data_IF_868205005894
#
_entry.id   IF_868205005894
#
_cell.length_a   1.000
_cell.length_b   1.000
_cell.length_c   1.000
_cell.angle_alpha   90.00
_cell.angle_beta   90.00
_cell.angle_gamma   90.00
#
_symmetry.space_group_name_H-M   'P 1'
#
loop_
_entity.id
_entity.type
_entity.pdbx_description
1 polymer ?
#
# COMPACT_ATOMS: atom_id res chain seq x y z
N UNK A 1 13.41 -23.51 -2.80
CA UNK A 1 13.06 -22.85 -1.27
C UNK A 1 12.35 -22.30 -2.18
N UNK A 2 10.83 -21.84 -1.77
CA UNK A 2 9.77 -20.95 -1.81
C UNK A 2 10.57 -19.12 -1.19
N UNK A 3 10.97 -18.58 -1.97
CA UNK A 3 11.05 -17.45 -1.28
C UNK A 3 9.49 -16.56 -0.74
N UNK A 4 9.78 -16.53 0.96
CA UNK A 4 8.57 -15.81 1.61
C UNK A 4 8.19 -14.68 1.23
N UNK A 5 6.85 -14.22 0.27
CA UNK A 5 6.75 -12.98 0.19
C UNK A 5 5.61 -13.01 0.45
N UNK A 6 5.67 -11.60 1.44
CA UNK A 6 4.32 -10.66 1.65
C UNK A 6 4.47 -9.25 1.05
N UNK A 7 3.12 -8.84 0.83
CA UNK A 7 2.80 -7.26 1.13
C UNK A 7 1.72 -7.02 1.33
N UNK A 8 1.54 -6.11 2.45
CA UNK A 8 0.37 -5.24 3.02
C UNK A 8 0.59 -4.06 3.15
N UNK A 9 -0.39 -3.03 2.52
CA UNK A 9 -0.65 -1.60 2.00
C UNK A 9 -1.72 -1.52 2.91
N UNK A 10 -2.02 -0.81 3.62
CA UNK A 10 -3.15 0.44 4.04
C UNK A 10 -2.96 2.04 4.32
N UNK A 11 -4.17 2.64 3.69
CA UNK A 11 -3.94 4.04 3.80
C UNK A 11 -5.69 3.91 4.79
N UNK A 12 -6.33 5.15 5.83
CA UNK A 12 -7.07 5.23 6.18
C UNK A 12 -7.45 6.25 7.40
N UNK A 13 -8.11 7.22 7.34
CA UNK A 13 -8.54 7.82 8.20
C UNK A 13 -9.99 7.95 8.78
N UNK A 14 -10.10 8.37 9.88
CA UNK A 14 -11.62 8.75 10.88
C UNK A 14 -11.96 9.93 10.70
N UNK A 15 -12.53 10.61 9.89
CA UNK A 15 -13.50 11.85 9.57
C UNK A 15 -14.38 11.81 10.10
N UNK A 16 -15.19 13.04 9.82
CA UNK A 16 -16.68 13.21 9.77
C UNK A 16 -17.37 12.01 9.76
N UNK A 17 -17.54 11.76 8.68
CA UNK A 17 -18.28 10.72 8.18
C UNK A 17 -18.02 9.50 8.37
N UNK A 18 -17.26 9.25 9.51
CA UNK A 18 -16.70 7.48 9.65
C UNK A 18 -15.05 7.41 9.42
N UNK A 19 -15.05 5.99 9.24
CA UNK A 19 -14.15 5.32 8.79
C UNK A 19 -13.95 5.44 7.58
N UNK A 20 -12.89 5.97 6.12
CA UNK A 20 -12.65 5.95 5.35
C UNK A 20 -11.07 4.98 5.26
N UNK A 21 -10.87 4.05 4.68
CA UNK A 21 -9.42 3.41 4.38
C UNK A 21 -9.23 2.21 2.86
N UNK A 22 -8.55 2.55 2.56
CA UNK A 22 -8.12 1.29 1.69
C UNK A 22 -7.01 0.70 1.74
N UNK A 23 -7.29 -1.00 1.47
CA UNK A 23 -5.96 -1.73 2.44
C UNK A 23 -5.74 -3.07 1.00
N UNK A 24 -4.71 -3.72 0.72
CA UNK A 24 -4.45 -4.46 -0.27
C UNK A 24 -3.85 -5.02 0.51
N UNK A 25 -3.57 -6.40 0.11
CA UNK A 25 -2.79 -7.47 0.85
C UNK A 25 -2.12 -8.49 -0.66
N UNK A 26 -1.12 -9.10 -0.45
CA UNK A 26 -0.89 -10.36 -1.64
C UNK A 26 0.04 -11.25 -0.50
N UNK A 27 -0.73 -12.40 -0.46
CA UNK A 27 -0.12 -13.60 0.66
C UNK A 27 0.51 -14.38 -0.16
N UNK A 28 1.29 -15.39 0.56
CA UNK A 28 2.94 -16.39 -0.09
C UNK A 28 2.21 -17.31 -1.44
N UNK A 29 0.91 -17.40 -1.08
CA UNK A 29 -0.01 -18.49 -1.87
C UNK A 29 -0.98 -17.71 -3.58
N UNK A 30 -0.36 -16.40 -3.35
CA UNK A 30 -0.66 -15.30 -4.74
C UNK A 30 -1.78 -14.57 -4.54
N UNK A 31 -2.48 -14.85 -3.36
CA UNK A 31 -3.70 -14.58 -3.18
C UNK A 31 -3.63 -13.28 -2.82
N UNK A 32 -4.48 -12.36 -3.66
CA UNK A 32 -4.69 -10.96 -3.68
C UNK A 32 -6.18 -11.17 -2.88
N UNK A 33 -6.07 -9.74 -1.84
CA UNK A 33 -6.95 -9.40 -1.03
C UNK A 33 -7.21 -7.63 -1.24
N UNK A 34 -8.52 -7.05 -1.05
CA UNK A 34 -8.73 -5.67 -1.64
C UNK A 34 -9.93 -5.28 -0.66
N UNK A 35 -9.94 -4.30 -0.21
CA UNK A 35 -11.00 -3.65 0.99
C UNK A 35 -10.36 -2.26 0.40
N UNK A 36 -11.53 -1.12 0.00
CA UNK A 36 -11.96 -0.19 0.14
C UNK A 36 -13.50 0.19 1.00
N UNK A 37 -13.06 1.18 2.00
CA UNK A 37 -14.63 1.53 2.14
C UNK A 37 -14.14 3.13 2.06
N UNK A 38 -15.35 3.98 1.25
CA UNK A 38 -15.69 5.07 1.25
C UNK A 38 -16.92 5.47 1.68
N UNK A 39 -16.61 6.80 2.47
CA UNK A 39 -18.28 7.15 2.98
C UNK A 39 -18.82 8.43 2.03
N UNK A 40 -18.06 8.70 1.02
CA UNK A 40 -18.68 9.67 -0.03
C UNK A 40 -20.32 9.02 -0.55
N UNK A 41 -20.93 9.83 -0.59
CA UNK A 41 -22.71 9.07 -0.95
C UNK A 41 -23.07 8.02 -0.59
N UNK A 42 -22.47 7.55 0.43
CA UNK A 42 -23.13 6.53 0.79
C UNK A 42 -22.56 5.24 0.12
N UNK A 43 -21.27 5.24 -0.58
CA UNK A 43 -21.24 4.01 -1.11
C UNK A 43 -20.94 2.82 0.01
N UNK A 44 -21.23 1.66 -1.42
CA UNK A 44 -20.82 0.24 -0.15
C UNK A 44 -19.26 -0.30 -0.25
N UNK A 45 -18.86 -1.01 0.81
CA UNK A 45 -17.54 -1.35 1.15
C UNK A 45 -17.27 -2.05 0.30
N UNK A 46 -16.19 -2.01 -0.57
CA UNK A 46 -15.55 -3.04 -1.96
C UNK A 46 -14.86 -3.79 -1.13
N UNK A 47 -15.10 -4.94 -1.23
CA UNK A 47 -14.30 -6.47 -0.76
C UNK A 47 -14.31 -7.33 -1.63
N UNK A 48 -12.66 -7.52 -2.55
CA UNK A 48 -12.42 -8.30 -3.48
C UNK A 48 -11.24 -9.42 -3.04
N UNK A 49 -11.34 -10.74 -3.48
CA UNK A 49 -10.15 -11.40 -3.54
C UNK A 49 -10.18 -12.34 -4.97
N UNK A 50 -8.45 -12.50 -5.22
CA UNK A 50 -8.32 -13.11 -6.21
C UNK A 50 -6.91 -13.69 -6.15
N UNK A 51 -6.39 -15.26 -6.60
CA UNK A 51 -5.43 -15.59 -7.54
C UNK A 51 -5.02 -15.01 -8.19
N UNK A 52 -3.45 -14.52 -8.11
CA UNK A 52 -2.89 -13.31 -9.14
C UNK A 52 -1.88 -15.00 -9.56
N UNK A 53 -1.54 -14.95 -10.75
CA UNK A 53 -0.09 -15.87 -11.64
C UNK A 53 1.04 -15.37 -10.97
N UNK A 54 1.78 -16.50 -10.97
CA UNK A 54 3.10 -16.05 -10.30
C UNK A 54 4.02 -14.86 -10.84
N UNK A 55 3.83 -14.30 -12.02
CA UNK A 55 4.21 -13.20 -12.93
C UNK A 55 4.06 -12.26 -12.33
N UNK A 56 2.50 -12.33 -11.86
CA UNK A 56 2.14 -10.77 -11.09
C UNK A 56 3.23 -10.82 -9.98
N UNK A 57 3.32 -11.70 -9.14
CA UNK A 57 4.29 -11.97 -7.66
C UNK A 57 5.34 -11.54 -7.97
N UNK A 58 6.04 -12.17 -9.03
CA UNK A 58 7.33 -12.08 -9.56
C UNK A 58 7.93 -10.27 -9.58
N UNK A 59 6.60 -9.77 -10.35
CA UNK A 59 6.62 -8.11 -11.00
C UNK A 59 6.81 -7.48 -10.14
N UNK A 60 5.65 -7.97 -8.55
CA UNK A 60 5.76 -7.07 -7.32
C UNK A 60 7.04 -7.11 -6.97
N UNK A 61 7.65 -7.93 -6.78
CA UNK A 61 9.03 -8.16 -6.23
C UNK A 61 9.85 -7.38 -7.09
N UNK A 62 10.16 -7.31 -7.98
CA UNK A 62 11.29 -6.12 -9.06
C UNK A 62 10.66 -4.90 -8.94
N UNK A 63 9.26 -4.86 -8.70
CA UNK A 63 8.90 -3.12 -8.29
C UNK A 63 9.73 -2.50 -6.65
N UNK A 64 9.85 -3.53 -5.51
CA UNK A 64 9.97 -3.43 -4.81
C UNK A 64 11.39 -3.47 -4.46
N UNK A 65 12.10 -4.22 -4.75
CA UNK A 65 13.24 -4.56 -5.14
C UNK A 65 14.10 -3.06 -5.88
N UNK A 66 13.78 -3.00 -7.07
CA UNK A 66 13.86 -1.69 -7.77
C UNK A 66 13.97 -0.31 -7.31
N UNK A 67 12.75 -0.23 -5.97
CA UNK A 67 12.58 0.66 -5.43
C UNK A 67 13.51 0.76 -4.39
N UNK A 68 14.21 0.73 -3.56
CA UNK A 68 15.28 0.18 -2.82
C UNK A 68 14.23 0.49 -1.33
N UNK A 69 13.16 -0.01 -1.26
CA UNK A 69 12.29 0.45 0.21
C UNK A 69 12.93 -0.22 1.35
N UNK A 70 13.78 -1.76 1.35
CA UNK A 70 13.99 -2.51 2.43
C UNK A 70 14.72 -1.71 2.93
N UNK A 71 15.96 -0.55 2.43
CA UNK A 71 16.96 0.23 2.84
C UNK A 71 16.30 1.22 3.76
N UNK A 72 15.64 1.60 3.60
CA UNK A 72 14.43 2.93 4.50
C UNK A 72 14.35 2.68 5.86
N UNK A 73 13.88 3.50 6.82
CA UNK A 73 13.38 3.51 8.21
C UNK A 73 12.74 4.85 8.51
N UNK A 74 11.16 4.02 8.59
CA UNK A 74 10.42 5.13 9.41
C UNK A 74 10.77 6.09 10.52
N UNK A 75 11.64 5.94 11.36
CA UNK A 75 12.17 6.55 12.51
C UNK A 75 11.71 8.32 12.69
N UNK A 76 11.78 8.12 11.49
CA UNK A 76 12.11 10.40 11.27
C UNK A 76 10.95 10.46 10.46
N UNK A 77 9.69 9.64 10.44
CA UNK A 77 8.68 10.03 9.19
C UNK A 77 7.69 10.30 9.87
N UNK A 78 6.76 11.10 9.44
CA UNK A 78 5.87 11.69 10.53
C UNK A 78 4.91 10.90 10.76
N UNK A 79 4.53 10.96 12.20
CA UNK A 79 3.75 9.72 12.85
C UNK A 79 2.22 9.74 12.62
N UNK A 80 1.58 8.88 12.82
CA UNK A 80 0.42 9.12 12.71
C UNK A 80 -0.85 9.74 12.85
N UNK A 81 -1.54 10.73 12.71
CA UNK A 81 -2.08 11.80 12.92
C UNK A 81 -3.40 11.73 13.00
N UNK A 82 -4.78 12.84 13.15
CA UNK A 82 -5.74 12.63 13.09
C UNK A 82 -6.37 12.98 11.49
N UNK A 83 -4.98 13.61 10.88
CA UNK A 83 -5.53 13.52 9.02
C UNK A 83 -5.63 12.25 8.33
N UNK A 84 -4.50 11.33 9.31
CA UNK A 84 -4.73 10.02 8.59
C UNK A 84 -4.18 9.11 9.05
N UNK A 85 -3.52 7.90 8.36
CA UNK A 85 -2.60 6.67 8.66
C UNK A 85 -2.00 5.87 7.64
N UNK A 86 -1.02 5.71 7.44
CA UNK A 86 -0.86 4.68 6.63
C UNK A 86 0.57 3.73 6.94
N UNK A 87 0.47 2.10 6.67
CA UNK A 87 0.94 1.16 7.04
C UNK A 87 1.19 0.85 5.46
N UNK A 88 3.02 0.23 5.61
CA UNK A 88 3.62 -0.98 4.55
C UNK A 88 4.26 -2.16 5.26
N UNK A 89 3.74 -2.98 4.78
CA UNK A 89 4.65 -4.18 5.81
C UNK A 89 4.93 -5.57 4.63
N UNK A 90 6.17 -5.63 4.22
CA UNK A 90 6.80 -6.63 3.49
C UNK A 90 7.80 -7.22 4.03
N UNK A 91 7.73 -8.73 3.26
CA UNK A 91 8.61 -9.56 3.13
C UNK A 91 8.74 -10.31 2.29
N UNK A 92 10.16 -10.02 1.75
CA UNK A 92 10.98 -10.61 0.72
C UNK A 92 12.10 -11.33 0.93
N UNK A 93 12.33 -12.71 1.12
CA UNK A 93 13.26 -13.30 1.32
C UNK A 93 13.71 -13.29 2.63
N UNK A 94 14.90 -12.84 3.29
CA UNK A 94 15.15 -13.00 4.46
C UNK A 94 14.94 -11.27 5.25
N UNK A 95 14.29 -10.56 4.63
CA UNK A 95 14.17 -8.94 4.74
C UNK A 95 12.15 -8.77 5.16
N UNK A 96 11.99 -8.00 6.46
CA UNK A 96 10.95 -7.86 6.75
C UNK A 96 11.01 -6.55 7.66
N UNK A 97 10.46 -5.81 6.75
CA UNK A 97 9.77 -4.38 7.15
C UNK A 97 8.54 -4.00 7.57
N UNK A 98 8.45 -3.09 8.12
CA UNK A 98 7.16 -2.54 8.55
C UNK A 98 6.97 -0.83 8.64
N UNK A 99 6.31 -0.03 7.96
CA UNK A 99 6.43 0.85 8.54
C UNK A 99 5.22 1.61 9.00
N UNK A 100 4.53 2.94 9.45
CA UNK A 100 3.49 3.16 10.11
C UNK A 100 4.17 5.06 9.75
N UNK A 101 3.58 5.59 9.15
CA UNK A 101 3.30 6.91 8.68
C UNK A 101 2.12 7.73 8.46
N UNK A 102 2.27 9.10 9.02
CA UNK A 102 0.80 9.82 8.61
C UNK A 102 0.06 10.00 6.97
N UNK A 103 -0.53 10.37 6.43
CA UNK A 103 -1.33 10.25 5.25
C UNK A 103 -0.49 11.40 4.30
N UNK A 104 0.24 10.81 3.62
CA UNK A 104 1.35 11.57 2.64
C UNK A 104 0.24 12.48 1.99
N UNK A 105 0.29 13.82 1.71
CA UNK A 105 -0.95 14.35 0.29
C UNK A 105 -0.03 15.02 -0.92
N UNK A 106 1.16 15.22 -1.04
CA UNK A 106 1.92 15.57 -1.97
C UNK A 106 3.78 15.79 -1.40
N UNK A 107 4.06 15.45 -2.53
CA UNK A 107 5.73 15.59 -2.61
C UNK A 107 6.23 17.85 -1.38
N UNK A 108 5.29 18.06 -1.29
CA UNK A 108 5.48 19.22 -0.28
C UNK A 108 5.60 18.76 0.77
N UNK A 109 4.78 17.56 1.33
CA UNK A 109 4.69 17.40 2.62
C UNK A 109 6.01 16.74 2.57
N UNK A 110 6.74 15.50 1.82
CA UNK A 110 7.41 14.72 1.61
C UNK A 110 8.97 15.43 1.94
N UNK A 111 9.21 16.60 1.00
CA UNK A 111 10.49 17.51 1.16
C UNK A 111 10.63 18.65 2.62
N UNK A 112 9.38 18.56 3.10
CA UNK A 112 9.32 19.05 4.68
C UNK A 112 9.42 17.92 5.83
N UNK A 113 9.54 17.01 5.55
CA UNK A 113 9.71 16.20 6.28
C UNK A 113 11.03 16.13 6.66
N UNK A 114 11.45 15.31 8.02
CA UNK A 114 12.93 14.99 8.72
C UNK A 114 13.28 13.97 7.94
N UNK A 115 13.26 13.50 6.54
CA UNK A 115 14.05 12.19 5.78
C UNK A 115 13.18 11.89 4.60
N UNK A 116 13.39 13.16 3.75
CA UNK A 116 12.40 13.56 2.38
C UNK A 116 12.90 12.70 1.82
N UNK A 117 14.19 11.70 1.25
CA UNK A 117 14.77 10.82 0.40
C UNK A 117 13.74 9.45 0.97
N UNK A 118 13.79 8.67 1.91
CA UNK A 118 13.30 7.75 2.23
C UNK A 118 11.50 7.92 1.95
N UNK A 119 10.98 9.11 2.46
CA UNK A 119 9.52 9.18 2.06
C UNK A 119 9.47 9.06 0.78
N UNK A 120 10.52 9.76 -0.15
CA UNK A 120 9.95 9.55 -1.50
C UNK A 120 10.13 8.56 -2.39
N UNK A 121 10.89 7.95 -1.76
CA UNK A 121 11.02 6.35 -1.76
C UNK A 121 9.49 5.44 -1.66
N UNK A 122 9.14 5.46 -0.40
CA UNK A 122 8.15 5.27 0.11
C UNK A 122 6.89 5.99 -0.73
N UNK A 123 6.91 7.20 -1.32
CA UNK A 123 5.89 8.02 -1.72
C UNK A 123 5.31 7.21 -3.16
N UNK A 124 6.53 6.90 -3.61
CA UNK A 124 6.40 6.86 -5.33
C UNK A 124 6.01 4.83 -5.07
N UNK A 125 6.44 4.16 -4.29
CA UNK A 125 6.58 2.83 -4.03
C UNK A 125 5.14 2.75 -4.31
N UNK A 126 3.76 2.72 -2.88
CA UNK A 126 3.07 3.33 -2.49
C UNK A 126 2.13 3.81 -3.97
N UNK A 127 2.89 4.55 -4.56
CA UNK A 127 1.82 4.94 -6.18
C UNK A 127 1.89 3.59 -6.81
N UNK A 128 3.01 3.31 -7.66
CA UNK A 128 3.02 1.95 -8.73
C UNK A 128 2.54 0.82 -8.03
N UNK A 129 2.53 0.61 -6.71
CA UNK A 129 1.13 -0.67 -6.26
C UNK A 129 -0.09 -0.36 -5.78
N UNK A 130 -0.46 0.99 -5.81
CA UNK A 130 -2.09 1.00 -6.11
C UNK A 130 -2.28 1.11 -7.93
N UNK A 131 -1.55 1.80 -8.71
CA UNK A 131 -1.52 1.60 -10.19
C UNK A 131 -1.86 -0.01 -10.48
N UNK A 132 -1.18 -0.79 -10.34
CA UNK A 132 -0.83 -2.17 -10.33
C UNK A 132 -1.77 -3.18 -9.87
N UNK A 133 -2.56 -2.70 -8.48
CA UNK A 133 -3.62 -3.27 -7.67
C UNK A 133 -5.05 -3.13 -8.53
N UNK A 134 -5.41 -1.56 -8.50
CA UNK A 134 -6.32 -1.04 -9.72
C UNK A 134 -6.51 -1.81 -10.53
N UNK A 135 -5.36 -1.66 -11.26
CA UNK A 135 -5.50 -2.25 -12.67
C UNK A 135 -6.06 -3.65 -12.56
N UNK A 136 -5.57 -4.65 -11.85
CA UNK A 136 -5.85 -5.83 -11.33
C UNK A 136 -7.68 -5.55 -11.06
N UNK A 137 -7.59 -5.46 -10.22
CA UNK A 137 -9.23 -5.29 -9.33
C UNK A 137 -10.13 -4.87 -10.62
N UNK A 138 -9.92 -3.79 -11.02
CA UNK A 138 -10.98 -3.07 -12.06
C UNK A 138 -11.06 -4.10 -13.47
N UNK A 139 -9.98 -4.45 -14.27
CA UNK A 139 -9.99 -5.66 -14.92
C UNK A 139 -10.62 -6.67 -14.44
N UNK A 140 -10.34 -7.39 -13.85
CA UNK A 140 -10.70 -8.72 -13.00
C UNK A 140 -12.33 -8.57 -12.32
N UNK A 141 -12.66 -8.03 -11.90
CA UNK A 141 -14.04 -7.27 -11.32
C UNK A 141 -14.50 -6.96 -11.88
N UNK A 142 -14.27 -5.38 -13.09
CA UNK A 142 -14.97 -5.07 -14.26
C UNK A 142 -15.80 -3.73 -13.26
N UNK A 143 -15.06 -3.19 -12.22
CA UNK A 143 -15.55 -2.27 -10.99
C UNK A 143 -15.01 -1.09 -11.16
N UNK A 144 -15.34 0.15 -10.69
CA UNK A 144 -14.24 1.40 -10.47
C UNK A 144 -13.48 0.81 -9.07
N UNK A 145 -12.03 0.84 -8.63
CA UNK A 145 -11.65 0.73 -7.76
C UNK A 145 -11.47 1.62 -6.94
N UNK A 146 -12.22 2.52 -7.00
CA UNK A 146 -12.56 3.81 -6.33
C UNK A 146 -13.82 4.20 -6.49
#
# INVERSE_FOLDING_TARGET
>A
MATDFYLRYYVGHKGKFGHEFLEFEFRPDGKLRYANNSNYKNDVMIRKEAYVHKSVMEELKRIIDDSEITKEDDALWPPPDRVGRQELEIVIGDEHISFTTSKIGSLIDVNQSKDPEGLRVFYYLVQDLKCLVFSLIGLHFKIKPI
#
